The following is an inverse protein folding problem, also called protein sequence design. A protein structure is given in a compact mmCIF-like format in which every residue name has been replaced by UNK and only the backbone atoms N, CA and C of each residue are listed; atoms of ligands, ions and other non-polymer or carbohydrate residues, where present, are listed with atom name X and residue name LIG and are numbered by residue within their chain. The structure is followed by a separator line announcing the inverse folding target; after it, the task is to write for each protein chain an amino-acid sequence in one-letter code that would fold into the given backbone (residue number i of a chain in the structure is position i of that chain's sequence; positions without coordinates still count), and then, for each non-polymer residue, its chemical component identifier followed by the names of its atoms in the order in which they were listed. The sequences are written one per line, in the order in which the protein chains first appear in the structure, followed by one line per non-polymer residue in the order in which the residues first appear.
data_IF_936846925291
#
_entry.id   IF_936846925291
#
_cell.length_a   1.000
_cell.length_b   1.000
_cell.length_c   1.000
_cell.angle_alpha   90.00
_cell.angle_beta   90.00
_cell.angle_gamma   90.00
#
_symmetry.space_group_name_H-M   'P 1'
#
loop_
_entity.id
_entity.type
_entity.pdbx_description
1 polymer ?
#
# COMPACT_ATOMS: atom_id res chain seq x y z
N UNK A 1 -2.28 24.55 -12.60
CA UNK A 1 -2.53 24.26 -11.76
C UNK A 1 -1.68 22.84 -11.86
N UNK A 2 -0.54 23.07 -11.40
CA UNK A 2 0.15 21.44 -11.25
C UNK A 2 -0.02 20.90 -9.87
N UNK A 3 -0.64 19.67 -10.19
CA UNK A 3 -0.83 18.45 -9.42
C UNK A 3 0.21 17.82 -9.04
N UNK A 4 0.82 17.38 -7.75
CA UNK A 4 2.01 17.12 -7.25
C UNK A 4 2.07 16.13 -5.83
N UNK A 5 2.42 15.07 -5.48
CA UNK A 5 2.97 15.10 -4.24
C UNK A 5 4.08 15.73 -3.69
N UNK A 6 3.27 16.54 -2.47
CA UNK A 6 4.10 16.62 -1.53
C UNK A 6 5.39 16.52 -0.40
N UNK A 7 5.00 15.17 -0.97
CA UNK A 7 5.55 13.89 0.16
C UNK A 7 5.87 12.70 -0.95
N UNK A 8 6.80 12.51 -1.87
CA UNK A 8 6.47 11.30 -2.28
C UNK A 8 7.77 10.68 -1.87
N UNK A 9 7.57 9.26 -1.86
CA UNK A 9 8.05 7.97 -1.58
C UNK A 9 9.16 8.23 -2.33
N UNK A 10 9.90 8.21 -3.36
CA UNK A 10 10.99 7.95 -4.39
C UNK A 10 11.79 6.67 -3.93
N UNK A 11 11.29 5.39 -3.98
CA UNK A 11 12.32 4.54 -3.58
C UNK A 11 11.80 3.33 -4.89
N UNK A 12 12.83 2.47 -5.43
CA UNK A 12 12.85 0.86 -5.85
C UNK A 12 12.69 0.06 -5.00
N UNK A 13 11.15 -0.04 -4.85
CA UNK A 13 10.82 -2.01 -4.62
C UNK A 13 11.97 -2.48 -5.51
N UNK A 14 13.28 -3.41 -4.36
CA UNK A 14 13.84 -4.30 -4.78
C UNK A 14 12.73 -5.43 -4.92
N UNK A 15 12.27 -6.15 -5.51
CA UNK A 15 11.38 -7.48 -6.10
C UNK A 15 12.05 -8.69 -6.80
N UNK A 16 11.97 -9.85 -6.89
CA UNK A 16 12.60 -11.12 -7.06
C UNK A 16 12.13 -11.38 -8.70
N UNK A 17 10.73 -10.44 -9.04
CA UNK A 17 10.33 -10.61 -10.43
C UNK A 17 9.16 -10.06 -10.55
N UNK A 18 9.17 -8.61 -10.41
CA UNK A 18 8.77 -7.51 -11.16
C UNK A 18 7.61 -7.94 -12.19
N UNK A 19 6.22 -8.05 -12.27
CA UNK A 19 5.58 -8.53 -13.15
C UNK A 19 4.83 -10.40 -13.54
N UNK A 20 5.48 -10.82 -12.22
CA UNK A 20 5.37 -12.35 -12.37
C UNK A 20 3.62 -12.58 -12.00
N UNK A 21 3.09 -13.70 -12.13
CA UNK A 21 1.60 -14.03 -11.95
C UNK A 21 1.51 -14.29 -10.36
N UNK A 22 2.95 -14.78 -9.38
CA UNK A 22 2.38 -15.52 -8.44
C UNK A 22 2.77 -14.21 -7.40
N UNK A 23 2.20 -14.57 -5.90
CA UNK A 23 1.68 -13.70 -5.10
C UNK A 23 3.26 -13.65 -4.73
N UNK A 24 3.94 -14.54 -4.66
CA UNK A 24 5.31 -14.68 -3.83
C UNK A 24 6.40 -13.38 -5.04
N UNK A 25 6.28 -12.83 -6.20
CA UNK A 25 7.08 -11.92 -7.06
C UNK A 25 6.59 -10.57 -7.16
N UNK A 26 5.93 -10.65 -5.83
CA UNK A 26 6.01 -9.40 -5.92
C UNK A 26 6.44 -8.97 -3.74
N UNK A 27 7.06 -9.92 -3.30
CA UNK A 27 7.82 -10.06 -1.99
C UNK A 27 8.88 -9.25 -2.07
N UNK A 28 8.87 -8.52 -1.28
CA UNK A 28 10.29 -7.51 -1.33
C UNK A 28 11.58 -8.29 -0.94
N UNK A 29 12.67 -7.90 -1.64
CA UNK A 29 13.50 -8.39 -0.55
C UNK A 29 14.26 -7.08 0.28
N UNK A 30 13.83 -6.00 -0.08
CA UNK A 30 14.07 -5.10 0.72
C UNK A 30 12.59 -4.53 1.63
N UNK A 31 12.43 -4.54 3.29
CA UNK A 31 11.34 -4.04 3.74
C UNK A 31 11.27 -3.20 4.30
N UNK A 32 12.74 -2.44 4.59
CA UNK A 32 12.44 -0.89 5.15
C UNK A 32 11.83 0.07 4.64
N UNK A 33 11.91 0.46 3.43
CA UNK A 33 11.54 1.45 2.16
C UNK A 33 9.93 1.69 2.72
N UNK A 34 8.85 0.84 2.65
CA UNK A 34 7.47 0.48 2.27
C UNK A 34 7.09 0.45 3.77
N UNK A 35 7.68 -0.11 4.80
CA UNK A 35 6.67 -0.82 5.72
C UNK A 35 6.64 0.69 7.13
N UNK A 36 5.42 0.22 7.07
CA UNK A 36 4.63 1.34 8.28
C UNK A 36 4.52 2.37 7.75
N UNK A 37 4.64 3.28 6.53
CA UNK A 37 4.43 4.08 5.75
C UNK A 37 3.13 4.71 5.09
N UNK A 38 2.41 3.85 4.85
CA UNK A 38 0.70 4.16 5.25
C UNK A 38 0.06 5.59 5.42
N UNK A 39 -1.12 5.97 4.96
CA UNK A 39 -1.63 6.80 5.72
C UNK A 39 -3.03 6.40 5.87
N UNK A 40 -4.26 6.67 6.60
CA UNK A 40 -5.43 6.80 6.75
C UNK A 40 -5.82 7.14 5.00
N UNK A 41 -6.84 6.09 4.65
CA UNK A 41 -7.41 7.25 3.27
C UNK A 41 -8.95 7.02 3.95
N UNK A 42 -9.34 8.54 3.92
CA UNK A 42 -10.68 9.22 3.91
C UNK A 42 -11.87 8.75 2.91
N UNK A 43 -12.48 8.54 3.27
CA UNK A 43 -13.99 8.86 2.34
C UNK A 43 -13.93 10.25 0.99
N UNK A 44 -13.85 10.36 -0.32
CA UNK A 44 -13.69 11.41 -0.70
C UNK A 44 -14.99 11.71 -0.54
N UNK A 45 -15.34 13.67 -0.31
CA UNK A 45 -15.97 14.21 0.19
C UNK A 45 -17.03 14.11 -1.23
N UNK A 46 -18.27 14.51 -0.54
CA UNK A 46 -19.52 14.71 -1.84
C UNK A 46 -19.31 13.13 -3.01
N UNK A 47 -18.83 12.42 -2.66
CA UNK A 47 -18.76 10.71 -3.32
C UNK A 47 -19.43 9.65 -3.06
N UNK A 48 -20.74 9.57 -3.07
CA UNK A 48 -21.94 8.53 -2.33
C UNK A 48 -21.67 6.85 -2.73
N UNK A 49 -20.35 6.80 -4.17
CA UNK A 49 -20.31 5.48 -4.49
C UNK A 49 -19.02 5.10 -4.75
N UNK A 50 -17.82 5.69 -4.96
CA UNK A 50 -16.98 5.61 -5.72
C UNK A 50 -15.94 5.03 -4.40
N UNK A 51 -15.83 5.45 -3.45
CA UNK A 51 -14.83 5.23 -2.73
C UNK A 51 -15.39 5.35 -1.07
N UNK A 52 -16.49 4.29 -1.31
CA UNK A 52 -17.36 4.02 -0.25
C UNK A 52 -17.25 3.73 1.66
N UNK A 53 -15.68 3.47 1.10
CA UNK A 53 -15.11 2.45 1.82
C UNK A 53 -13.84 3.64 2.15
N UNK A 54 -13.48 4.69 2.86
CA UNK A 54 -12.14 4.92 2.90
C UNK A 54 -11.25 3.59 3.59
N UNK A 55 -10.26 3.57 3.23
CA UNK A 55 -9.18 2.25 3.09
C UNK A 55 -8.81 2.08 4.23
N UNK A 56 -9.62 1.61 5.44
CA UNK A 56 -9.12 0.97 6.38
C UNK A 56 -9.24 -0.35 5.82
N UNK A 57 -8.03 -0.78 5.38
CA UNK A 57 -7.55 -2.00 5.04
C UNK A 57 -7.35 -3.13 6.36
N UNK A 58 -8.24 -4.00 6.72
CA UNK A 58 -7.61 -4.55 7.73
C UNK A 58 -6.66 -6.07 7.64
N UNK A 59 -6.87 -6.19 6.19
CA UNK A 59 -5.84 -7.31 5.99
C UNK A 59 -4.87 -6.98 4.45
N UNK A 60 -4.02 -7.25 4.69
CA UNK A 60 -3.01 -7.64 3.22
C UNK A 60 -3.62 -8.94 2.20
N UNK A 61 -2.37 -8.61 1.03
CA UNK A 61 -3.13 -9.91 0.22
C UNK A 61 -3.22 -11.16 0.38
N UNK A 62 -2.05 -11.40 1.44
CA UNK A 62 -1.51 -12.43 1.83
C UNK A 62 -2.84 -12.87 3.32
N UNK A 63 -3.85 -12.30 3.61
CA UNK A 63 -4.95 -13.02 4.66
C UNK A 63 -4.09 -12.39 5.74
N UNK A 64 -2.96 -11.50 5.83
CA UNK A 64 -2.07 -11.20 7.04
C UNK A 64 -2.98 -9.73 7.46
N UNK A 65 -3.59 -9.44 9.26
CA UNK A 65 -3.87 -8.50 9.70
C UNK A 65 -2.81 -7.16 9.60
N UNK A 66 -3.56 -6.48 9.06
CA UNK A 66 -3.02 -5.22 9.45
C UNK A 66 -3.25 -4.39 10.60
N UNK A 67 -2.23 -4.22 11.74
CA UNK A 67 -2.36 -4.30 13.07
C UNK A 67 -1.56 -2.70 13.55
N UNK A 68 -0.97 -2.24 12.63
CA UNK A 68 -0.63 -0.64 12.85
C UNK A 68 -0.79 0.41 11.21
N UNK A 69 0.11 1.36 11.25
CA UNK A 69 -0.25 1.61 9.87
C UNK A 69 0.15 0.84 8.75
N UNK A 70 -1.11 0.91 7.79
CA UNK A 70 -0.46 -0.26 5.95
C UNK A 70 0.96 0.23 5.72
N UNK A 71 1.52 -0.96 5.36
CA UNK A 71 2.88 -1.09 4.50
C UNK A 71 1.99 -0.06 2.92
N UNK A 72 2.93 0.55 2.33
CA UNK A 72 2.31 1.10 1.16
C UNK A 72 2.43 0.42 -0.02
N UNK A 73 2.38 -0.92 0.17
CA UNK A 73 1.93 -2.02 -0.73
C UNK A 73 1.05 -3.21 0.00
N UNK A 74 0.35 -3.90 -1.37
CA UNK A 74 -0.72 -4.59 -0.86
C UNK A 74 -0.35 -5.44 0.25
N UNK A 75 1.19 -5.90 0.34
CA UNK A 75 1.81 -7.31 1.42
C UNK A 75 2.13 -5.95 2.62
N UNK A 76 1.80 -7.44 3.51
CA UNK A 76 1.77 -7.01 4.81
C UNK A 76 3.45 -7.22 5.25
N UNK A 77 4.24 -6.95 5.78
CA UNK A 77 5.57 -7.38 6.57
C UNK A 77 5.35 -7.55 7.55
N UNK A 78 5.72 -9.17 8.15
CA UNK A 78 5.66 -9.42 10.07
C UNK A 78 6.74 -8.45 10.37
#
# INVERSE_FOLDING_TARGET
MRIQDDNPLCKNPESDKAGGLQLKDYLPTNIRPAHNKGIDINPLPNHSIGLLIGFKVETGIQGNKIEDLSDLRAYKVK
#
